data_IF_923520910556
#
_entry.id   IF_923520910556
#
_cell.length_a   1.000
_cell.length_b   1.000
_cell.length_c   1.000
_cell.angle_alpha   90.00
_cell.angle_beta   90.00
_cell.angle_gamma   90.00
#
_symmetry.space_group_name_H-M   'P 1'
#
loop_
_entity.id
_entity.type
_entity.pdbx_description
1 polymer ?
#
# COMPACT_ATOMS: atom_id res chain seq x y z
N UNK A 1 -3.35 14.25 -1.20
CA UNK A 1 -2.35 14.70 -0.33
C UNK A 1 -2.06 13.63 0.82
N UNK A 2 -1.66 13.21 1.34
CA UNK A 2 -0.85 12.39 2.33
C UNK A 2 -1.76 13.00 3.88
N UNK A 3 -2.61 12.58 4.56
CA UNK A 3 -4.05 13.27 5.03
C UNK A 3 -3.26 12.38 6.61
N UNK A 4 -3.03 11.22 6.55
CA UNK A 4 -2.40 10.40 7.73
C UNK A 4 -1.37 9.73 7.88
N UNK A 5 -0.60 9.68 8.81
CA UNK A 5 1.02 8.56 8.74
C UNK A 5 0.35 7.97 10.10
N UNK A 6 0.61 6.54 9.91
CA UNK A 6 0.38 5.96 11.36
C UNK A 6 1.70 4.50 11.49
N UNK A 7 1.99 4.74 11.84
CA UNK A 7 3.03 3.26 12.31
C UNK A 7 2.42 2.47 13.49
N UNK A 8 2.43 1.17 13.51
CA UNK A 8 1.80 0.32 14.19
C UNK A 8 2.90 -1.38 14.40
N UNK A 9 2.78 -1.69 15.44
CA UNK A 9 3.73 -3.03 15.63
C UNK A 9 3.27 -4.07 15.10
N UNK A 10 3.94 -5.25 14.97
CA UNK A 10 3.51 -6.26 14.40
C UNK A 10 2.89 -7.49 15.17
N UNK A 11 1.48 -6.86 15.93
CA UNK A 11 0.37 -6.99 16.25
C UNK A 11 -1.11 -7.41 15.40
N UNK A 12 -1.45 -8.59 15.31
CA UNK A 12 -2.15 -8.88 14.70
C UNK A 12 -3.66 -7.93 15.03
N UNK A 13 -4.29 -7.74 16.40
CA UNK A 13 -5.47 -6.92 16.86
C UNK A 13 -4.81 -5.35 16.54
N UNK A 14 -4.20 -4.38 17.12
CA UNK A 14 -3.62 -3.01 16.53
C UNK A 14 -3.81 -3.25 14.61
N UNK A 15 -2.99 -3.78 14.01
CA UNK A 15 -2.90 -3.82 12.83
C UNK A 15 -4.72 -3.81 12.43
N UNK A 16 -5.28 -4.02 12.54
CA UNK A 16 -6.78 -5.04 12.25
C UNK A 16 -7.20 -3.37 12.86
N UNK A 17 -7.44 -2.86 13.84
CA UNK A 17 -8.12 -1.05 13.94
C UNK A 17 -7.70 -0.08 13.31
N UNK A 18 -6.22 -0.06 13.14
CA UNK A 18 -5.60 0.56 12.55
C UNK A 18 -5.92 0.91 11.23
N UNK A 19 -6.21 0.32 10.59
CA UNK A 19 -6.89 -0.38 8.78
C UNK A 19 -8.37 -0.14 9.03
N UNK A 20 -9.15 -0.35 10.38
CA UNK A 20 -10.54 -0.05 9.98
C UNK A 20 -10.43 1.29 10.36
N UNK A 21 -9.93 2.39 11.03
CA UNK A 21 -9.84 3.55 11.41
C UNK A 21 -9.36 4.29 10.00
N UNK A 22 -8.68 3.62 9.52
CA UNK A 22 -8.13 4.74 8.35
C UNK A 22 -8.75 4.62 7.11
N UNK A 23 -9.50 3.34 7.18
CA UNK A 23 -10.66 2.80 5.62
C UNK A 23 -11.84 3.49 5.84
N UNK A 24 -12.05 3.91 7.58
CA UNK A 24 -13.25 4.83 8.16
C UNK A 24 -12.94 6.65 7.57
N UNK A 25 -12.29 7.22 7.05
CA UNK A 25 -11.46 8.36 6.75
C UNK A 25 -11.02 8.59 5.72
N UNK A 26 -10.39 7.30 5.06
CA UNK A 26 -9.49 7.60 3.37
C UNK A 26 -10.23 6.83 2.72
N UNK A 27 -9.66 7.29 1.37
CA UNK A 27 -10.49 7.07 0.04
C UNK A 27 -9.42 5.78 -0.22
N UNK A 28 -8.33 6.05 0.20
CA UNK A 28 -6.66 5.03 -0.62
C UNK A 28 -6.07 5.25 1.23
N UNK A 29 -5.67 4.01 0.89
CA UNK A 29 -4.86 3.57 2.07
C UNK A 29 -3.30 2.57 1.14
N UNK A 30 -2.32 3.20 2.12
CA UNK A 30 -1.36 2.31 1.49
C UNK A 30 -0.41 1.70 2.81
N UNK A 31 -0.04 0.65 2.88
CA UNK A 31 0.67 -0.25 3.76
C UNK A 31 1.81 -0.29 3.25
N UNK A 32 2.79 -0.60 3.67
CA UNK A 32 4.08 -0.82 3.87
C UNK A 32 4.51 -1.99 4.63
N UNK A 33 5.26 -3.29 4.14
CA UNK A 33 6.00 -3.76 5.52
C UNK A 33 4.71 -5.40 5.76
N UNK A 34 5.49 -6.44 6.55
CA UNK A 34 4.53 -7.49 6.96
C UNK A 34 3.70 -8.40 5.24
N UNK A 35 4.95 -8.40 4.43
CA UNK A 35 4.30 -9.26 3.39
C UNK A 35 5.82 -10.57 3.25
N UNK A 36 6.38 -10.52 4.16
CA UNK A 36 7.26 -11.97 3.92
C UNK A 36 6.93 -13.16 4.38
N UNK A 37 7.55 -14.04 4.34
CA UNK A 37 6.96 -14.91 5.00
C UNK A 37 7.87 -15.65 6.21
N UNK A 38 7.89 -15.07 7.41
CA UNK A 38 7.97 -15.06 8.54
C UNK A 38 6.83 -14.94 9.37
N UNK A 39 6.88 -15.41 10.97
CA UNK A 39 5.08 -15.22 11.41
C UNK A 39 4.79 -13.87 12.18
N UNK A 40 6.06 -12.86 11.74
CA UNK A 40 5.93 -11.52 12.21
C UNK A 40 5.15 -10.57 10.65
N UNK A 41 5.03 -11.55 9.53
CA UNK A 41 4.80 -10.99 8.60
C UNK A 41 3.06 -10.77 8.73
N UNK A 42 2.43 -10.38 9.07
CA UNK A 42 1.07 -10.03 9.47
C UNK A 42 -0.04 -9.00 8.11
N UNK A 43 0.34 -8.53 7.77
CA UNK A 43 -0.23 -7.69 6.92
C UNK A 43 -1.62 -8.10 5.86
N UNK A 44 -1.33 -9.07 5.55
CA UNK A 44 -2.16 -9.92 4.97
C UNK A 44 -3.19 -10.68 5.64
N UNK A 45 -2.46 -11.12 6.97
CA UNK A 45 -4.01 -11.55 7.61
C UNK A 45 -4.96 -10.09 8.03
N UNK A 46 -3.98 -9.51 8.59
CA UNK A 46 -4.86 -8.07 9.04
C UNK A 46 -5.67 -7.33 8.24
N UNK A 47 -5.33 -7.42 6.81
CA UNK A 47 -6.14 -6.60 5.50
C UNK A 47 -7.29 -7.56 5.61
N UNK A 48 -7.32 -9.10 5.41
CA UNK A 48 -8.15 -9.59 5.53
C UNK A 48 -9.16 -10.28 6.22
N UNK A 49 -8.96 -9.59 7.95
CA UNK A 49 -10.15 -9.24 8.88
C UNK A 49 -10.50 -7.96 8.79
N UNK A 50 -9.62 -7.19 8.16
CA UNK A 50 -10.14 -5.78 8.51
C UNK A 50 -11.58 -6.04 7.30
N UNK A 51 -11.37 -6.36 6.19
CA UNK A 51 -11.93 -6.39 5.17
C UNK A 51 -13.27 -7.84 5.39
N UNK A 52 -13.49 -8.80 6.27
CA UNK A 52 -13.76 -9.45 6.43
C UNK A 52 -14.18 -10.86 5.63
N UNK A 53 -13.34 -10.98 5.06
CA UNK A 53 -13.05 -12.52 4.09
C UNK A 53 -11.63 -13.28 4.67
N UNK A 54 -11.85 -14.40 3.79
CA UNK A 54 -10.77 -15.58 4.11
C UNK A 54 -10.01 -15.27 2.87
N UNK A 55 -8.14 -16.01 3.04
CA UNK A 55 -7.39 -15.47 2.80
C UNK A 55 -7.60 -17.03 1.49
N UNK A 56 -7.05 -16.73 0.70
CA UNK A 56 -6.97 -17.88 -0.49
C UNK A 56 -6.17 -18.24 -1.54
N UNK A 57 -5.76 -19.00 -1.41
CA UNK A 57 -3.97 -19.28 -2.51
C UNK A 57 -4.57 -19.00 -3.65
N UNK A 58 -3.27 -17.59 -4.38
CA UNK A 58 -3.17 -17.78 -6.07
C UNK A 58 -2.16 -18.80 -6.31
N UNK A 59 -2.41 -19.57 -7.24
CA UNK A 59 -1.49 -20.95 -7.59
C UNK A 59 -0.59 -20.22 -8.98
N UNK A 60 -1.12 -18.97 -9.45
CA UNK A 60 -0.38 -18.06 -10.80
C UNK A 60 0.80 -17.40 -9.82
N UNK A 61 0.72 -16.38 -8.55
CA UNK A 61 1.60 -15.97 -7.65
C UNK A 61 2.67 -17.32 -7.13
N UNK A 62 1.82 -18.12 -6.51
CA UNK A 62 2.69 -19.71 -6.26
C UNK A 62 3.86 -20.12 -7.21
N UNK A 63 3.30 -20.29 -8.65
CA UNK A 63 4.32 -21.19 -9.48
C UNK A 63 5.69 -19.66 -9.70
N UNK A 64 4.97 -18.29 -9.67
CA UNK A 64 6.11 -17.38 -9.92
C UNK A 64 6.88 -17.73 -8.63
N UNK A 65 6.78 -17.52 -7.85
CA UNK A 65 7.13 -17.49 -6.53
C UNK A 65 8.36 -18.32 -6.68
N UNK A 66 8.07 -20.04 -6.55
CA UNK A 66 8.67 -20.71 -7.38
C UNK A 66 9.92 -21.10 -8.79
N UNK A 67 9.29 -20.17 -9.21
CA UNK A 67 10.14 -20.24 -11.06
C UNK A 67 11.60 -19.31 -9.96
N UNK A 68 11.08 -18.13 -9.75
CA UNK A 68 12.59 -17.58 -8.94
C UNK A 68 13.02 -17.95 -7.80
N UNK A 69 12.78 -19.23 -7.28
CA UNK A 69 13.75 -19.64 -6.37
C UNK A 69 14.40 -20.79 -7.13
N UNK A 70 13.92 -21.34 -8.57
CA UNK A 70 14.21 -22.12 -9.22
C UNK A 70 15.58 -21.38 -10.54
N UNK A 71 15.10 -20.28 -10.79
CA UNK A 71 16.22 -19.64 -11.78
C UNK A 71 17.33 -18.58 -10.72
N UNK A 72 17.26 -19.03 -9.45
CA UNK A 72 18.20 -18.97 -8.11
C UNK A 72 18.97 -20.46 -7.49
N UNK A 73 18.66 -21.34 -8.48
CA UNK A 73 19.25 -22.96 -7.86
C UNK A 73 18.74 -23.39 -6.56
N UNK A 74 17.98 -22.69 -5.60
CA UNK A 74 17.60 -22.73 -4.35
C UNK A 74 16.30 -23.73 -4.28
N UNK A 75 15.81 -24.49 -3.82
CA UNK A 75 14.71 -25.10 -3.36
C UNK A 75 13.59 -23.96 -2.20
N UNK A 76 12.45 -23.80 -2.56
CA UNK A 76 11.16 -22.88 -2.80
C UNK A 76 11.19 -22.90 -0.73
N UNK A 77 11.33 -22.62 0.05
CA UNK A 77 10.79 -23.53 1.73
C UNK A 77 9.29 -23.08 1.87
N UNK A 78 9.03 -24.13 2.66
CA UNK A 78 7.34 -24.45 2.30
C UNK A 78 6.90 -23.08 3.06
N UNK A 79 7.58 -22.34 4.54
CA UNK A 79 6.88 -21.02 4.90
C UNK A 79 6.53 -19.93 3.82
N UNK A 80 7.26 -20.05 2.60
CA UNK A 80 7.08 -18.99 0.84
C UNK A 80 5.71 -19.26 0.74
N UNK A 81 5.15 -20.16 1.10
CA UNK A 81 3.23 -20.57 0.61
C UNK A 81 2.66 -19.39 0.85
N UNK A 82 3.10 -18.94 1.80
CA UNK A 82 2.21 -17.47 2.69
C UNK A 82 2.39 -16.50 1.82
N UNK A 83 2.89 -16.31 0.50
CA UNK A 83 3.37 -15.37 0.42
C UNK A 83 2.44 -15.21 -1.07
N UNK A 84 1.51 -16.58 -1.37
CA UNK A 84 0.83 -16.54 -2.22
C UNK A 84 -0.28 -16.69 -1.65
N UNK A 85 -0.95 -16.28 -0.56
CA UNK A 85 -1.96 -15.87 0.16
C UNK A 85 -2.73 -15.31 0.21
N UNK A 86 -3.67 -14.60 -0.53
CA UNK A 86 -4.42 -13.66 -0.72
C UNK A 86 -5.44 -13.24 -0.23
N UNK A 87 -6.11 -12.27 0.51
CA UNK A 87 -7.66 -11.53 0.48
C UNK A 87 -8.62 -11.77 -0.52
N UNK A 88 -9.55 -12.54 0.10
CA UNK A 88 -10.58 -12.59 -0.92
C UNK A 88 -10.91 -11.58 -1.92
N UNK A 89 -11.02 -11.85 -3.32
CA UNK A 89 -11.18 -10.39 -4.04
C UNK A 89 -9.93 -9.73 -3.85
N UNK A 90 -8.94 -9.65 -3.94
CA UNK A 90 -8.06 -8.72 -3.71
C UNK A 90 -7.40 -8.88 -4.98
N UNK A 91 -5.95 -7.97 -5.68
CA UNK A 91 -5.07 -8.44 -6.87
C UNK A 91 -3.88 -8.41 -6.21
N UNK A 92 -2.97 -9.62 -7.22
CA UNK A 92 -1.72 -9.04 -7.03
C UNK A 92 -1.09 -8.14 -7.43
N UNK A 93 0.08 -7.45 -6.82
CA UNK A 93 0.79 -6.19 -7.21
C UNK A 93 2.19 -7.24 -7.55
N UNK A 94 2.62 -7.28 -8.86
CA UNK A 94 3.61 -8.25 -9.39
C UNK A 94 5.17 -7.54 -8.43
N UNK A 95 5.56 -8.11 -7.79
CA UNK A 95 7.17 -7.77 -7.45
C UNK A 95 8.01 -8.23 -8.47
N UNK A 96 8.98 -7.15 -9.12
CA UNK A 96 10.00 -8.06 -9.92
C UNK A 96 11.28 -8.48 -9.36
N UNK A 97 11.56 -7.94 -7.70
CA UNK A 97 12.53 -8.32 -7.72
C UNK A 97 12.49 -9.31 -6.17
N UNK A 98 11.31 -9.50 -5.68
CA UNK A 98 11.40 -10.05 -4.21
C UNK A 98 10.01 -11.36 -4.58
N UNK A 99 10.02 -11.72 -3.58
CA UNK A 99 8.94 -13.15 -3.93
C UNK A 99 7.71 -12.50 -3.10
N UNK A 100 7.82 -11.72 -2.43
CA UNK A 100 6.63 -10.70 -1.72
C UNK A 100 5.73 -10.09 -2.75
N UNK A 101 4.86 -10.58 -3.20
CA UNK A 101 4.02 -9.72 -4.05
C UNK A 101 3.17 -8.52 -3.52
N UNK A 102 2.62 -7.96 -3.93
CA UNK A 102 1.71 -6.78 -2.83
C UNK A 102 0.32 -7.10 -2.93
N UNK A 103 -0.53 -6.01 -2.12
CA UNK A 103 -2.20 -6.89 -2.59
C UNK A 103 -2.81 -5.52 -2.91
N UNK A 104 -3.51 -5.43 -3.41
CA UNK A 104 -4.72 -4.47 -4.02
C UNK A 104 -6.18 -5.19 -3.71
N UNK A 105 -6.68 -4.38 -2.93
CA UNK A 105 -7.86 -4.86 -2.49
C UNK A 105 -9.07 -3.73 -2.30
N UNK A 106 -10.33 -3.49 -2.70
CA UNK A 106 -11.20 -2.63 -2.39
C UNK A 106 -12.13 -2.91 -1.11
N UNK A 107 -12.69 -2.23 -0.42
CA UNK A 107 -13.04 -2.30 0.88
C UNK A 107 -14.84 -1.44 0.89
N UNK A 108 -15.59 -2.23 0.88
CA UNK A 108 -16.91 -1.61 1.18
C UNK A 108 -17.37 -1.26 2.28
N UNK A 109 -17.53 -0.16 2.72
CA UNK A 109 -18.35 0.30 3.88
C UNK A 109 -19.81 0.15 4.43
N UNK A 110 -19.85 -0.36 4.85
CA UNK A 110 -20.69 -1.28 5.30
C UNK A 110 -22.13 0.19 5.55
N UNK A 111 -21.71 1.20 6.25
CA UNK A 111 -22.72 2.06 6.75
C UNK A 111 -22.88 3.26 5.46
N UNK A 112 -22.49 3.17 4.41
CA UNK A 112 -23.07 3.82 3.22
C UNK A 112 -23.74 3.26 2.29
N UNK A 113 -25.24 4.12 2.55
CA UNK A 113 -26.62 3.52 1.80
C UNK A 113 -26.32 3.52 -0.10
N UNK A 114 -25.42 4.00 -0.40
CA UNK A 114 -25.25 4.48 -2.08
C UNK A 114 -24.41 3.24 -2.58
N UNK A 115 -23.87 2.26 -2.03
CA UNK A 115 -23.13 1.41 -2.59
C UNK A 115 -21.76 1.69 -3.38
N UNK A 116 -21.10 2.43 -3.09
CA UNK A 116 -19.85 3.63 -3.56
C UNK A 116 -18.96 2.32 -2.95
N UNK A 117 -18.02 2.42 -3.74
CA UNK A 117 -16.35 1.42 -3.14
C UNK A 117 -15.61 2.70 -2.14
N UNK A 118 -14.88 2.79 -0.86
CA UNK A 118 -15.16 3.35 -0.26
C UNK A 118 -14.00 3.43 0.07
N UNK A 119 -12.93 2.81 0.61
CA UNK A 119 -11.80 2.89 0.64
C UNK A 119 -11.22 1.72 -0.39
N UNK A 120 -9.79 2.15 -0.88
CA UNK A 120 -8.88 1.10 -1.12
C UNK A 120 -7.83 0.74 -0.60
N UNK A 121 -7.24 -0.20 -0.23
CA UNK A 121 -6.00 -0.75 0.21
C UNK A 121 -4.85 -1.13 -1.01
N UNK A 122 -3.77 -0.54 -0.98
CA UNK A 122 -2.60 -1.25 -1.56
C UNK A 122 -1.14 -1.51 0.11
N UNK A 123 -1.25 -2.79 -0.36
CA UNK A 123 0.17 -3.16 0.51
C UNK A 123 1.35 -3.26 0.08
N UNK A 124 2.43 -2.86 0.07
CA UNK A 124 3.62 -3.11 -0.54
C UNK A 124 4.92 -3.42 0.53
N UNK A 125 5.54 -4.17 -0.24
CA UNK A 125 7.04 -4.66 0.43
C UNK A 125 8.06 -3.71 1.28
N UNK A 126 8.11 -3.85 2.36
CA UNK A 126 8.70 -3.46 3.26
C UNK A 126 10.54 -2.68 2.63
N UNK A 127 10.87 -3.36 2.01
CA UNK A 127 12.24 -3.27 1.17
C UNK A 127 12.27 -2.09 0.08
N UNK A 128 12.67 -0.82 0.51
CA UNK A 128 12.66 0.48 -0.32
C UNK A 128 12.87 -0.24 -1.83
N UNK A 129 13.38 -0.42 -2.39
CA UNK A 129 13.63 -0.64 -3.88
C UNK A 129 12.56 -1.33 -4.64
N UNK A 130 12.18 -2.82 -4.07
CA UNK A 130 10.67 -2.68 -4.68
C UNK A 130 9.68 -2.32 -4.02
N UNK A 131 9.40 -2.03 -3.16
CA UNK A 131 8.17 -0.69 -2.70
C UNK A 131 8.23 0.37 -3.89
N UNK A 132 9.30 1.00 -4.07
CA UNK A 132 8.96 1.94 -5.20
C UNK A 132 9.16 1.86 -6.90
N UNK A 133 9.80 0.41 -6.83
CA UNK A 133 9.52 0.19 -8.35
C UNK A 133 7.08 -0.28 -8.59
N UNK A 134 7.05 -1.30 -7.22
CA UNK A 134 5.71 -1.49 -7.38
C UNK A 134 4.78 -0.15 -7.44
N UNK A 135 4.75 0.81 -6.48
CA UNK A 135 4.24 2.14 -6.14
C UNK A 135 4.79 2.96 -7.57
N UNK A 136 5.29 3.08 -8.24
CA UNK A 136 6.11 3.78 -9.63
C UNK A 136 5.37 2.70 -10.77
N UNK A 137 5.24 1.50 -10.91
CA UNK A 137 4.59 0.54 -12.05
C UNK A 137 2.76 0.68 -11.63
N UNK A 138 2.32 0.41 -10.74
CA UNK A 138 1.26 -0.20 -10.32
C UNK A 138 0.21 0.75 -9.34
N UNK A 139 1.18 1.12 -8.45
CA UNK A 139 0.26 1.94 -7.34
C UNK A 139 0.17 3.26 -8.21
N UNK A 140 0.62 4.07 -7.79
CA UNK A 140 0.59 5.34 -8.31
C UNK A 140 -0.29 5.32 -9.61
N UNK A 141 0.17 4.63 -10.82
CA UNK A 141 -1.54 5.33 -11.98
C UNK A 141 -2.36 4.59 -12.00
N UNK A 142 -2.58 3.43 -10.67
CA UNK A 142 -4.18 3.03 -10.44
C UNK A 142 -4.92 3.68 -9.55
N UNK A 143 -4.19 4.71 -8.68
CA UNK A 143 -4.03 6.10 -8.00
C UNK A 143 -4.33 7.10 -8.58
N UNK A 144 -3.97 7.31 -9.49
CA UNK A 144 -4.17 8.32 -10.43
C UNK A 144 -5.58 8.49 -11.21
N UNK A 145 -5.54 7.04 -11.23
CA UNK A 145 -6.91 6.91 -12.68
C UNK A 145 -8.45 6.84 -11.40
N UNK A 146 -8.26 6.56 -10.47
CA UNK A 146 -9.74 6.81 -9.40
C UNK A 146 -9.75 8.50 -9.28
N UNK A 147 -8.62 9.43 -9.40
CA UNK A 147 -8.65 10.89 -8.86
C UNK A 147 -9.46 11.29 -10.72
N UNK A 148 -10.59 11.78 -10.63
CA UNK A 148 -11.49 12.55 -11.78
C UNK A 148 -10.67 13.56 -12.77
N UNK A 149 -10.62 13.52 -13.71
CA UNK A 149 -8.84 14.64 -14.52
C UNK A 149 -9.26 16.16 -14.05
N UNK A 150 -10.61 16.38 -13.82
CA UNK A 150 -10.57 17.65 -13.09
C UNK A 150 -10.63 17.72 -11.88
N UNK A 151 -10.31 17.03 -10.85
CA UNK A 151 -9.51 16.92 -9.85
C UNK A 151 -8.27 16.74 -9.37
N UNK A 152 -7.68 16.14 -10.40
CA UNK A 152 -5.91 16.09 -10.32
C UNK A 152 -5.66 17.18 -10.42
N UNK A 153 -4.52 17.41 -9.08
CA UNK A 153 -3.69 19.01 -8.77
C UNK A 153 -2.00 18.06 -8.45
N UNK A 154 -1.55 18.92 -9.19
CA UNK A 154 0.02 18.54 -8.65
C UNK A 154 0.24 19.69 -7.91
N UNK A 155 1.16 19.54 -6.89
CA UNK A 155 1.90 20.01 -5.94
C UNK A 155 3.06 20.55 -6.49
N UNK A 156 3.51 22.13 -6.73
CA UNK A 156 5.30 22.05 -7.23
C UNK A 156 5.85 22.43 -5.84
N UNK A 157 7.02 22.28 -5.83
CA UNK A 157 8.24 22.45 -4.96
C UNK A 157 9.39 23.17 -5.70
N UNK A 158 9.23 24.08 -4.94
CA UNK A 158 10.12 25.18 -5.84
C UNK A 158 11.26 25.36 -4.33
N UNK A 159 12.28 25.44 -4.25
CA UNK A 159 12.96 26.09 -2.85
C UNK A 159 14.16 27.32 -3.60
N UNK A 160 13.81 28.65 -3.12
CA UNK A 160 14.44 29.64 -3.22
C UNK A 160 15.31 29.57 -2.26
N UNK A 161 16.67 30.26 -2.30
CA UNK A 161 17.48 30.04 -1.75
C UNK A 161 17.92 31.61 -1.33
N UNK A 162 17.29 32.08 -0.21
CA UNK A 162 17.45 33.68 0.39
C UNK A 162 18.54 34.05 1.42
N UNK A 163 19.18 35.41 1.38
CA UNK A 163 20.09 35.71 2.01
C UNK A 163 19.89 37.18 2.99
N UNK A 164 20.21 37.60 3.90
CA UNK A 164 20.03 39.07 4.19
C UNK A 164 18.79 39.14 4.56
N UNK A 165 17.45 38.78 4.50
CA UNK A 165 16.33 38.85 4.30
C UNK A 165 15.48 38.32 5.75
N UNK A 166 15.04 39.21 6.37
CA UNK A 166 14.30 37.81 7.60
C UNK A 166 13.02 37.31 7.46
N UNK A 167 12.49 35.82 7.94
CA UNK A 167 11.62 35.33 7.73
C UNK A 167 10.05 35.94 7.24
N UNK A 168 10.03 37.12 8.00
CA UNK A 168 8.68 38.00 8.19
C UNK A 168 8.69 38.96 6.94
N UNK A 169 9.95 39.38 6.29
CA UNK A 169 9.77 40.47 5.45
C UNK A 169 10.00 39.24 4.30
N UNK A 170 10.12 38.33 4.21
CA UNK A 170 10.13 37.26 3.10
C UNK A 170 8.74 37.09 2.51
N UNK A 171 8.26 36.66 3.91
CA UNK A 171 6.45 36.30 3.45
C UNK A 171 5.70 37.67 3.07
N UNK A 172 6.23 38.51 3.36
CA UNK A 172 5.64 39.60 3.05
C UNK A 172 5.93 39.68 1.70
N UNK A 173 6.82 39.72 1.18
CA UNK A 173 7.34 39.50 -0.37
C UNK A 173 6.30 38.70 -1.21
N UNK A 174 5.94 37.63 -0.85
CA UNK A 174 5.37 36.51 -0.93
C UNK A 174 3.78 36.20 -0.95
N UNK A 175 3.01 37.50 -1.41
CA UNK A 175 1.74 37.26 -0.25
C UNK A 175 0.63 36.15 -1.61
N UNK A 176 1.24 35.58 -2.29
CA UNK A 176 0.16 34.69 -3.20
C UNK A 176 0.77 33.08 -3.28
N UNK A 177 2.00 32.89 -2.16
CA UNK A 177 2.33 31.78 -2.03
C UNK A 177 1.96 30.46 -1.09
#
# INVERSE_FOLDING_TARGET
AVMYHTAVGDDLTPMVEVLAAAASRADMIVCTGGLGPTADDLTRDAIAQCVGVPLRQDDEVLNHIREIYAQRKRPMPERNIVQAMFPAGSRAIPNPHGTAPGIDISLVRREVRSGEPLARIFALPGVPAEMKQMWDETVAPAITEMIPPDARRVVLHRRLKCFGVGESDLEAMLPDL
#
